data_IF_514722417905
#
_entry.id   IF_514722417905
#
_cell.length_a   1.000
_cell.length_b   1.000
_cell.length_c   1.000
_cell.angle_alpha   90.00
_cell.angle_beta   90.00
_cell.angle_gamma   90.00
#
_symmetry.space_group_name_H-M   'P 1'
#
loop_
_entity.id
_entity.type
_entity.pdbx_description
1 polymer ?
#
# COMPACT_ATOMS: atom_id res chain seq x y z
N UNK A 1 4.32 -32.62 18.54
CA UNK A 1 3.35 -32.29 18.35
C UNK A 1 2.73 -31.34 19.78
N UNK A 2 2.78 -29.44 19.21
CA UNK A 2 1.68 -28.89 20.43
C UNK A 2 0.73 -29.48 21.02
N UNK A 3 0.88 -29.28 22.17
CA UNK A 3 -0.27 -29.74 23.61
C UNK A 3 -1.41 -28.60 23.12
N UNK A 4 -2.71 -29.50 22.80
CA UNK A 4 -4.22 -28.71 22.14
C UNK A 4 -4.73 -27.44 22.38
N UNK A 5 -4.38 -27.37 23.61
CA UNK A 5 -4.72 -26.10 25.05
C UNK A 5 -3.29 -25.02 24.41
N UNK A 6 -2.58 -25.54 24.11
CA UNK A 6 -1.54 -24.08 24.03
C UNK A 6 -1.60 -23.19 22.47
N UNK A 7 -2.19 -24.01 21.52
CA UNK A 7 -2.04 -24.03 20.17
C UNK A 7 -3.21 -21.96 20.19
N UNK A 8 -4.22 -22.17 20.77
CA UNK A 8 -4.91 -20.68 20.85
C UNK A 8 -3.99 -19.41 20.92
N UNK A 9 -3.52 -19.76 22.40
CA UNK A 9 -2.43 -18.75 23.12
C UNK A 9 -1.31 -18.70 22.18
N UNK A 10 -0.58 -19.69 21.79
CA UNK A 10 0.95 -19.25 20.98
C UNK A 10 0.25 -18.77 19.21
N UNK A 11 -0.92 -19.00 19.28
CA UNK A 11 -1.52 -18.70 17.67
C UNK A 11 -2.28 -17.42 17.54
N UNK A 12 -2.41 -16.57 18.70
CA UNK A 12 -3.08 -15.41 19.00
C UNK A 12 -2.29 -14.41 18.60
N UNK A 13 -2.93 -13.22 18.20
CA UNK A 13 -2.27 -12.00 17.96
C UNK A 13 -2.31 -10.75 18.87
N UNK A 14 -1.22 -10.70 19.30
CA UNK A 14 -1.03 -9.76 20.63
C UNK A 14 -0.77 -8.25 19.58
N UNK A 15 -1.29 -7.33 20.46
CA UNK A 15 -1.38 -5.89 20.21
C UNK A 15 -0.79 -5.43 21.40
N UNK A 16 0.45 -4.73 21.11
CA UNK A 16 1.06 -3.96 21.66
C UNK A 16 0.86 -2.82 21.85
N UNK A 17 0.17 -1.86 22.60
CA UNK A 17 0.31 -0.49 22.26
C UNK A 17 1.08 0.52 23.42
N UNK A 18 2.12 1.53 22.75
CA UNK A 18 3.04 2.42 23.83
C UNK A 18 2.95 3.91 22.87
N UNK A 19 1.78 4.85 23.39
CA UNK A 19 2.07 6.04 23.14
C UNK A 19 1.55 5.90 21.52
N UNK A 20 2.09 6.26 20.40
CA UNK A 20 1.39 6.55 19.25
C UNK A 20 1.68 4.93 18.21
N UNK A 21 2.23 4.46 18.80
CA UNK A 21 3.26 3.35 18.52
C UNK A 21 2.24 1.78 18.70
N UNK A 22 1.57 0.89 17.59
CA UNK A 22 0.79 -0.21 17.66
C UNK A 22 2.02 -1.20 17.07
N UNK A 23 2.21 -2.49 17.91
CA UNK A 23 3.34 -3.43 17.88
C UNK A 23 2.17 -4.51 17.78
N UNK A 24 2.11 -5.60 16.31
CA UNK A 24 1.18 -6.55 16.54
C UNK A 24 2.61 -8.09 16.79
N UNK A 25 1.97 -8.39 17.18
CA UNK A 25 3.19 -9.97 17.33
C UNK A 25 2.07 -11.36 18.03
N UNK A 26 3.11 -11.98 17.20
CA UNK A 26 2.80 -14.03 17.57
C UNK A 26 3.92 -14.43 18.08
N UNK A 27 3.42 -15.63 18.88
CA UNK A 27 4.47 -16.55 19.41
C UNK A 27 5.14 -17.41 18.42
N UNK A 28 4.00 -17.51 17.51
CA UNK A 28 3.96 -18.47 16.29
C UNK A 28 3.94 -17.97 15.08
N UNK A 29 4.44 -17.97 13.85
CA UNK A 29 3.91 -17.92 12.52
C UNK A 29 2.78 -18.54 12.05
N UNK A 30 2.10 -17.59 11.13
CA UNK A 30 0.92 -18.06 10.51
C UNK A 30 1.59 -18.63 9.43
N UNK A 31 1.08 -19.52 8.77
CA UNK A 31 1.31 -19.79 7.18
C UNK A 31 1.21 -21.68 7.31
N UNK A 32 1.59 -22.52 6.12
CA UNK A 32 1.71 -23.50 5.20
C UNK A 32 3.53 -23.94 6.18
N UNK A 33 3.65 -24.74 7.83
CA UNK A 33 4.83 -25.35 8.47
C UNK A 33 3.96 -26.35 9.86
N UNK A 34 5.36 -27.06 10.06
CA UNK A 34 5.10 -28.22 11.13
C UNK A 34 4.67 -27.00 12.41
N UNK A 35 5.11 -26.34 12.76
CA UNK A 35 4.94 -25.47 13.81
C UNK A 35 4.46 -24.07 13.59
N UNK A 36 3.64 -23.87 11.80
CA UNK A 36 2.82 -22.68 12.19
C UNK A 36 1.27 -22.85 12.69
N UNK A 37 0.79 -21.95 13.01
CA UNK A 37 -0.75 -21.64 13.31
C UNK A 37 -1.32 -21.69 11.95
N UNK A 38 -2.70 -22.40 11.66
CA UNK A 38 -3.17 -22.64 10.82
C UNK A 38 -4.03 -21.03 10.12
N UNK A 39 -3.53 -20.71 8.55
CA UNK A 39 -4.39 -19.85 7.98
C UNK A 39 -6.12 -19.93 7.81
N UNK A 40 -6.73 -19.25 8.77
CA UNK A 40 -8.20 -19.09 8.73
C UNK A 40 -8.67 -18.00 7.92
N UNK A 41 -8.30 -17.75 6.56
CA UNK A 41 -8.97 -16.47 5.85
C UNK A 41 -9.70 -16.03 6.07
N UNK A 42 -11.05 -16.54 6.22
CA UNK A 42 -12.04 -15.88 7.01
C UNK A 42 -12.32 -15.18 8.15
N UNK A 43 -11.31 -15.60 8.99
CA UNK A 43 -10.74 -15.05 10.15
C UNK A 43 -9.91 -13.70 10.46
N UNK A 44 -8.93 -14.66 9.58
CA UNK A 44 -7.35 -13.91 9.62
C UNK A 44 -7.27 -12.44 8.25
N UNK A 45 -7.80 -12.42 7.18
CA UNK A 45 -8.27 -11.45 6.41
C UNK A 45 -9.88 -10.73 6.70
N UNK A 46 -10.01 -9.81 6.62
CA UNK A 46 -11.23 -8.67 6.92
C UNK A 46 -11.20 -7.59 5.66
N UNK A 47 -12.29 -7.81 5.04
CA UNK A 47 -12.89 -6.48 4.17
C UNK A 47 -13.67 -5.62 5.36
N UNK A 48 -12.87 -4.29 5.60
CA UNK A 48 -13.68 -3.04 6.46
C UNK A 48 -13.87 -1.76 5.43
N UNK A 49 -15.38 -1.93 5.29
CA UNK A 49 -15.99 -0.97 4.56
C UNK A 49 -16.29 0.57 5.46
N UNK A 50 -15.23 1.48 5.04
CA UNK A 50 -15.90 2.74 5.06
C UNK A 50 -16.14 3.86 4.17
N UNK A 51 -17.09 4.39 4.89
CA UNK A 51 -18.42 5.70 3.86
C UNK A 51 -17.90 6.70 4.97
N UNK A 52 -18.37 8.18 4.21
CA UNK A 52 -18.89 8.68 5.13
C UNK A 52 -19.59 8.80 6.25
N UNK A 53 -20.73 7.89 5.52
CA UNK A 53 -21.48 7.78 7.11
C UNK A 53 -21.45 7.09 8.33
N UNK A 54 -19.90 6.21 8.19
CA UNK A 54 -19.39 5.65 8.83
C UNK A 54 -17.64 5.72 9.05
N UNK A 55 -17.36 7.09 8.98
CA UNK A 55 -15.52 6.92 9.32
C UNK A 55 -14.96 6.44 10.30
N UNK A 56 -15.87 5.60 11.15
CA UNK A 56 -14.53 5.69 12.35
C UNK A 56 -14.91 4.13 12.55
N UNK A 57 -15.92 3.70 11.97
CA UNK A 57 -16.40 2.21 12.49
C UNK A 57 -16.99 1.31 11.26
N UNK A 58 -16.09 0.46 10.79
CA UNK A 58 -16.67 -0.09 9.87
C UNK A 58 -17.87 -0.98 9.46
N UNK A 59 -18.26 -1.23 8.27
CA UNK A 59 -19.11 -2.39 8.13
C UNK A 59 -17.87 -3.18 7.73
N UNK A 60 -18.19 -4.20 8.34
CA UNK A 60 -17.34 -6.02 7.58
C UNK A 60 -18.04 -6.64 6.40
N UNK A 61 -17.63 -6.45 5.55
CA UNK A 61 -18.07 -7.79 4.48
C UNK A 61 -17.93 -8.86 4.38
N UNK A 62 -18.21 -9.67 3.89
CA UNK A 62 -18.04 -11.12 4.15
C UNK A 62 -18.36 -11.54 2.94
N UNK A 63 -17.85 -11.86 1.57
CA UNK A 63 -18.68 -12.70 0.29
C UNK A 63 -19.24 -14.04 0.72
N UNK A 64 -19.16 -14.81 1.83
CA UNK A 64 -19.70 -15.75 2.40
C UNK A 64 -21.02 -15.35 2.79
N UNK A 65 -21.44 -13.90 3.01
CA UNK A 65 -22.42 -13.40 3.71
C UNK A 65 -23.27 -12.12 2.74
N UNK A 66 -24.19 -12.28 2.02
CA UNK A 66 -24.77 -11.64 1.09
C UNK A 66 -25.44 -10.43 1.48
N UNK A 67 -26.08 -10.99 2.95
CA UNK A 67 -26.79 -9.46 3.90
C UNK A 67 -25.91 -8.49 4.18
N UNK A 68 -24.39 -8.94 4.40
CA UNK A 68 -23.35 -8.06 4.77
C UNK A 68 -23.30 -6.55 4.08
N UNK A 69 -23.33 -6.70 2.63
CA UNK A 69 -23.02 -5.87 1.55
C UNK A 69 -24.33 -4.89 2.01
N UNK A 70 -25.42 -5.73 1.76
CA UNK A 70 -27.21 -5.11 1.30
C UNK A 70 -27.58 -4.24 2.80
N UNK A 71 -26.70 -4.32 4.12
CA UNK A 71 -27.11 -3.63 5.56
C UNK A 71 -25.77 -3.14 5.52
N UNK A 72 -24.40 -2.74 5.01
CA UNK A 72 -24.00 -1.90 4.98
C UNK A 72 -24.32 -0.15 4.28
N UNK A 73 -23.10 0.48 4.79
CA UNK A 73 -22.95 1.55 3.93
C UNK A 73 -22.74 2.15 2.73
N UNK A 74 -22.66 0.48 2.12
CA UNK A 74 -21.90 0.80 0.29
C UNK A 74 -22.73 1.12 -1.00
N UNK A 75 -22.12 1.86 -1.14
CA UNK A 75 -23.37 2.86 -2.18
C UNK A 75 -22.46 2.41 -3.56
N UNK A 76 -23.50 1.62 -4.77
CA UNK A 76 -23.32 1.28 -5.97
C UNK A 76 -22.98 2.77 -6.88
N UNK A 77 -23.35 3.36 -7.01
CA UNK A 77 -22.93 5.02 -7.56
C UNK A 77 -21.63 5.82 -6.92
N UNK A 78 -21.40 4.90 -5.91
CA UNK A 78 -19.81 5.87 -5.76
C UNK A 78 -18.88 4.71 -6.02
N UNK A 79 -17.37 5.58 -6.39
CA UNK A 79 -16.42 4.96 -6.50
C UNK A 79 -15.36 3.99 -5.50
N UNK A 80 -14.90 3.17 -5.62
CA UNK A 80 -15.00 1.91 -4.95
C UNK A 80 -13.27 1.86 -4.87
N UNK A 81 -12.97 2.07 -3.90
CA UNK A 81 -11.28 2.00 -3.55
C UNK A 81 -10.63 0.62 -2.64
N UNK A 82 -9.89 0.34 -2.36
CA UNK A 82 -9.30 -0.94 -1.55
C UNK A 82 -7.48 -0.60 -1.16
N UNK A 83 -7.40 -0.70 -0.06
CA UNK A 83 -6.20 -0.31 0.77
C UNK A 83 -5.60 -1.49 0.96
N UNK A 84 -4.53 -2.11 1.17
CA UNK A 84 -3.66 -3.12 1.31
C UNK A 84 -2.62 -2.92 2.02
N UNK A 85 -2.41 -3.02 3.74
CA UNK A 85 -1.57 -2.92 4.37
C UNK A 85 -0.26 -3.69 4.39
N UNK A 86 0.76 -3.30 4.83
CA UNK A 86 2.34 -3.68 4.38
C UNK A 86 2.44 -4.53 5.48
N UNK A 87 3.92 -5.23 5.95
CA UNK A 87 4.51 -5.74 7.22
C UNK A 87 4.03 -5.23 8.48
N UNK A 88 3.87 -5.47 9.64
CA UNK A 88 3.43 -5.15 10.79
C UNK A 88 2.67 -4.13 11.08
N UNK A 89 1.73 -4.19 9.77
CA UNK A 89 0.98 -3.37 10.16
C UNK A 89 -0.85 -3.40 10.20
N UNK A 90 -1.53 -2.73 10.34
CA UNK A 90 -3.09 -3.24 10.56
C UNK A 90 -3.90 -2.25 9.84
N UNK A 91 -5.34 -2.14 9.88
CA UNK A 91 -6.11 -1.44 9.30
C UNK A 91 -6.55 -0.04 10.05
N UNK A 92 -6.01 -0.32 11.27
CA UNK A 92 -5.86 1.14 12.18
C UNK A 92 -4.64 1.54 11.91
N UNK A 93 -3.83 1.00 11.76
CA UNK A 93 -2.14 2.07 11.33
C UNK A 93 -2.50 3.57 10.28
N UNK A 94 -1.20 3.76 10.83
CA UNK A 94 -1.10 5.25 9.99
C UNK A 94 -0.90 5.85 8.93
N UNK A 95 -0.96 4.98 7.77
CA UNK A 95 -0.79 4.40 6.71
C UNK A 95 -2.37 4.38 6.04
N UNK A 96 -3.55 3.31 6.34
CA UNK A 96 -4.36 2.98 6.10
C UNK A 96 -5.60 3.74 6.09
N UNK A 97 -5.44 4.39 7.42
CA UNK A 97 -6.07 5.81 8.18
C UNK A 97 -5.86 6.88 7.62
N UNK A 98 -4.49 7.11 7.02
CA UNK A 98 -4.30 8.64 6.31
C UNK A 98 -4.65 8.36 5.23
N UNK A 99 -4.84 7.42 4.09
CA UNK A 99 -5.54 7.05 3.02
C UNK A 99 -7.22 6.94 2.47
N UNK A 100 -7.90 6.47 4.26
CA UNK A 100 -8.87 6.45 4.39
C UNK A 100 -9.48 7.71 4.49
N UNK A 101 -9.10 8.08 5.26
CA UNK A 101 -9.49 9.29 5.77
C UNK A 101 -9.50 10.41 4.46
N UNK A 102 -8.22 10.82 3.73
CA UNK A 102 -8.42 11.36 2.43
C UNK A 102 -9.32 11.27 1.64
N UNK A 103 -9.41 10.21 1.29
CA UNK A 103 -10.71 9.83 0.18
C UNK A 103 -12.11 9.98 0.69
N UNK A 104 -12.69 9.68 2.28
CA UNK A 104 -13.34 10.71 2.91
C UNK A 104 -13.82 11.80 3.08
N UNK A 105 -12.84 12.69 2.93
CA UNK A 105 -12.73 14.37 3.37
C UNK A 105 -12.78 15.13 1.73
N UNK A 106 -12.33 13.66 0.39
CA UNK A 106 -12.19 14.59 -0.89
C UNK A 106 -13.82 14.19 -1.47
N UNK A 107 -14.46 13.19 -1.05
CA UNK A 107 -15.99 12.75 -1.77
C UNK A 107 -16.43 11.64 -1.13
N UNK A 108 -17.31 10.98 -1.85
CA UNK A 108 -18.56 10.03 -1.49
C UNK A 108 -17.12 8.83 -2.53
N UNK A 109 -17.23 7.80 -1.19
CA UNK A 109 -16.03 7.09 -2.19
C UNK A 109 -16.19 5.01 -1.21
N UNK A 110 -16.52 4.39 -1.31
CA UNK A 110 -16.89 3.43 -0.52
C UNK A 110 -15.07 2.98 -0.74
N UNK A 111 -14.58 3.06 0.60
CA UNK A 111 -12.99 2.86 0.89
C UNK A 111 -13.29 1.75 1.78
N UNK A 112 -12.79 0.74 1.37
CA UNK A 112 -12.44 -0.48 1.65
C UNK A 112 -11.35 -1.03 2.27
N UNK A 113 -10.74 -0.91 4.03
CA UNK A 113 -9.45 -1.16 4.40
C UNK A 113 -9.11 -3.08 4.51
N UNK A 114 -8.17 -4.07 3.61
CA UNK A 114 -8.01 -5.07 3.90
C UNK A 114 -7.09 -5.59 5.35
N UNK A 115 -7.68 -5.84 6.01
CA UNK A 115 -6.78 -5.98 7.54
C UNK A 115 -6.70 -7.56 7.57
N UNK A 116 -5.03 -7.32 7.42
CA UNK A 116 -4.66 -9.12 7.34
C UNK A 116 -3.72 -9.18 8.19
N UNK A 117 -3.43 -8.94 9.71
CA UNK A 117 -2.35 -8.37 10.82
C UNK A 117 -1.55 -9.41 10.63
N UNK A 118 -2.08 -11.14 11.23
CA UNK A 118 -1.69 -11.79 11.60
C UNK A 118 -1.33 -12.45 10.66
N UNK A 119 -1.49 -12.36 9.29
CA UNK A 119 -0.64 -13.11 8.22
C UNK A 119 0.34 -12.32 7.92
N UNK A 120 0.91 -10.91 8.38
CA UNK A 120 1.66 -10.07 8.12
C UNK A 120 2.51 -9.38 9.52
N UNK A 121 2.51 -10.57 10.40
CA UNK A 121 3.09 -9.84 11.65
C UNK A 121 4.76 -10.13 12.05
N UNK A 122 5.25 -9.26 13.23
CA UNK A 122 6.73 -9.66 13.67
C UNK A 122 6.47 -10.77 14.40
N UNK A 123 7.47 -11.31 14.41
CA UNK A 123 8.98 -11.11 13.70
C UNK A 123 8.85 -11.69 11.92
N UNK A 124 7.81 -12.37 11.65
CA UNK A 124 7.74 -13.44 10.46
C UNK A 124 7.79 -13.00 9.19
N UNK A 125 8.73 -12.23 8.86
CA UNK A 125 8.53 -11.69 7.68
C UNK A 125 8.81 -13.17 6.73
N UNK A 126 9.23 -14.06 6.62
CA UNK A 126 9.41 -15.28 5.51
C UNK A 126 8.08 -15.54 5.05
N UNK A 127 7.45 -15.82 6.41
CA UNK A 127 5.59 -16.42 6.55
C UNK A 127 4.98 -15.32 5.92
N UNK A 128 5.59 -14.09 6.15
CA UNK A 128 4.52 -12.79 5.64
C UNK A 128 4.50 -12.86 4.15
N UNK A 129 5.90 -13.12 3.67
CA UNK A 129 6.31 -13.09 2.15
C UNK A 129 5.10 -14.01 1.43
N UNK A 130 5.46 -15.24 2.23
CA UNK A 130 4.30 -16.68 1.76
C UNK A 130 3.17 -16.62 1.90
N UNK A 131 2.51 -16.06 2.98
CA UNK A 131 1.13 -15.64 3.04
C UNK A 131 0.44 -14.88 1.90
N UNK A 132 1.32 -13.69 1.23
CA UNK A 132 0.92 -12.32 -0.08
C UNK A 132 0.17 -13.65 -0.40
N UNK A 133 1.07 -14.67 -1.15
CA UNK A 133 0.41 -15.39 -2.36
C UNK A 133 -0.60 -16.43 -2.01
N UNK A 134 -1.22 -16.39 -0.79
CA UNK A 134 -2.55 -16.89 -0.30
C UNK A 134 -3.18 -15.90 -0.13
N UNK A 135 -2.86 -14.76 0.15
CA UNK A 135 -4.25 -13.44 0.76
C UNK A 135 -4.83 -13.20 -0.77
N UNK A 136 -3.34 -12.84 -1.77
CA UNK A 136 -3.86 -12.13 -3.16
C UNK A 136 -5.52 -12.97 -3.57
N UNK A 137 -5.24 -14.39 -3.68
CA UNK A 137 -6.34 -14.93 -4.71
C UNK A 137 -7.55 -14.71 -3.54
N UNK A 138 -7.69 -14.84 -2.62
CA UNK A 138 -8.54 -14.54 -1.49
C UNK A 138 -9.01 -13.13 -1.75
N UNK A 139 -8.80 -12.04 -1.75
CA UNK A 139 -8.76 -10.74 -2.02
C UNK A 139 -9.50 -11.05 -3.37
N UNK A 140 -9.08 -11.48 -4.77
CA UNK A 140 -9.84 -11.75 -6.34
C UNK A 140 -10.88 -12.47 -6.07
N UNK A 141 -11.10 -13.66 -5.11
CA UNK A 141 -12.38 -13.81 -4.92
C UNK A 141 -13.43 -12.41 -4.51
N UNK A 142 -13.03 -12.29 -3.48
CA UNK A 142 -14.11 -11.29 -2.70
C UNK A 142 -14.34 -9.90 -3.92
N UNK A 143 -13.45 -9.61 -4.90
CA UNK A 143 -13.41 -8.95 -5.74
C UNK A 143 -14.35 -9.31 -6.98
N UNK A 144 -14.36 -10.70 -7.25
CA UNK A 144 -15.37 -11.18 -8.34
C UNK A 144 -16.56 -10.98 -8.07
N UNK A 145 -16.92 -11.22 -6.10
CA UNK A 145 -18.00 -11.28 -5.63
C UNK A 145 -18.74 -10.60 -5.98
N UNK A 146 -17.77 -9.11 -5.66
CA UNK A 146 -18.43 -7.71 -5.54
C UNK A 146 -19.27 -7.05 -6.99
N UNK A 147 -18.23 -7.70 -7.80
CA UNK A 147 -18.75 -7.55 -9.11
C UNK A 147 -19.78 -8.81 -9.70
N UNK A 148 -20.22 -9.77 -9.41
CA UNK A 148 -21.17 -10.31 -9.23
C UNK A 148 -22.25 -9.75 -9.15
N UNK A 149 -22.26 -9.33 -7.33
CA UNK A 149 -23.38 -8.97 -7.19
C UNK A 149 -23.57 -7.21 -7.53
N UNK A 150 -23.28 -6.64 -8.79
CA UNK A 150 -22.80 -5.65 -9.48
C UNK A 150 -23.14 -4.46 -8.73
N UNK A 151 -21.91 -4.76 -7.61
CA UNK A 151 -21.70 -3.37 -6.62
C UNK A 151 -20.27 -2.46 -6.73
N UNK A 152 -19.60 -3.47 -7.84
CA UNK A 152 -18.35 -3.06 -8.26
C UNK A 152 -18.43 -3.16 -9.62
N UNK A 153 -17.91 -2.63 -10.78
CA UNK A 153 -17.38 -2.64 -11.89
C UNK A 153 -16.32 -3.40 -11.56
N UNK A 154 -15.32 -4.46 -12.39
CA UNK A 154 -14.08 -4.20 -12.19
C UNK A 154 -13.01 -3.49 -12.69
N UNK A 155 -13.29 -2.62 -13.84
CA UNK A 155 -13.00 -1.69 -14.56
C UNK A 155 -13.16 -0.18 -14.28
N UNK A 156 -13.65 -0.22 -13.20
CA UNK A 156 -13.57 1.06 -12.26
C UNK A 156 -13.22 0.79 -10.26
N UNK A 157 -12.47 -0.10 -10.16
CA UNK A 157 -12.06 -0.71 -9.34
C UNK A 157 -10.49 -0.64 -8.80
N UNK A 158 -10.34 0.65 -7.81
CA UNK A 158 -8.71 0.40 -8.10
C UNK A 158 -8.31 0.23 -6.64
N UNK A 159 -6.86 -0.50 -6.42
CA UNK A 159 -6.51 -1.16 -4.98
C UNK A 159 -5.50 -0.65 -5.43
N UNK A 160 -4.96 -0.19 -3.90
CA UNK A 160 -3.97 0.40 -3.53
C UNK A 160 -3.29 -0.62 -3.00
N UNK A 161 -1.94 -0.81 -2.98
CA UNK A 161 -0.74 -2.23 -2.06
C UNK A 161 0.28 -1.09 -1.33
N UNK A 162 0.47 -0.73 -0.30
CA UNK A 162 1.86 -0.67 0.56
C UNK A 162 2.46 -1.82 0.58
N UNK A 163 4.26 -1.48 0.55
CA UNK A 163 5.11 -2.68 0.69
C UNK A 163 4.94 -4.17 0.56
N UNK A 164 4.60 -5.20 1.21
CA UNK A 164 3.80 -6.26 1.27
C UNK A 164 2.72 -6.46 0.66
N UNK A 165 1.47 -5.11 1.01
CA UNK A 165 0.60 -5.41 0.31
C UNK A 165 0.01 -4.83 -1.15
N UNK A 166 1.66 -4.06 -1.93
CA UNK A 166 1.05 -3.90 -3.16
C UNK A 166 1.53 -5.17 -3.95
N UNK A 167 2.50 -6.19 -3.24
CA UNK A 167 2.47 -7.69 -3.82
C UNK A 167 1.28 -7.85 -3.98
N UNK A 168 0.90 -8.62 -2.71
CA UNK A 168 -0.64 -9.09 -2.44
C UNK A 168 -1.45 -8.33 -3.64
N UNK A 169 -1.40 -7.16 -4.07
CA UNK A 169 -1.90 -6.79 -4.82
C UNK A 169 -1.96 -6.94 -6.10
N UNK A 170 -0.75 -7.33 -6.66
CA UNK A 170 0.14 -7.67 -7.91
C UNK A 170 -0.14 -9.66 -7.79
N UNK A 171 -0.43 -10.42 -6.91
CA UNK A 171 -1.27 -11.54 -6.88
C UNK A 171 -2.34 -11.77 -6.83
N UNK A 172 -3.25 -11.02 -6.16
CA UNK A 172 -4.49 -10.65 -6.72
C UNK A 172 -5.32 -9.88 -8.68
N UNK A 173 -4.33 -9.61 -9.13
CA UNK A 173 -4.51 -9.23 -10.43
C UNK A 173 -3.87 -10.40 -11.31
N UNK A 174 -2.52 -11.18 -10.85
CA UNK A 174 -2.68 -12.73 -11.07
C UNK A 174 -3.90 -13.74 -11.34
N UNK A 175 -4.18 -13.84 -10.10
CA UNK A 175 -5.74 -14.77 -9.80
C UNK A 175 -7.10 -14.24 -10.22
N UNK A 176 -7.07 -12.97 -11.30
CA UNK A 176 -8.33 -12.45 -11.73
C UNK A 176 -7.81 -12.91 -13.07
N UNK A 177 -6.83 -13.09 -13.47
CA UNK A 177 -6.33 -13.23 -15.15
C UNK A 177 -7.57 -14.25 -15.45
N UNK A 178 -8.03 -14.04 -16.68
CA UNK A 178 -8.02 -12.95 -17.77
C UNK A 178 -8.46 -12.04 -17.65
N UNK A 179 -9.47 -11.77 -16.48
CA UNK A 179 -10.09 -10.60 -16.09
C UNK A 179 -8.82 -9.53 -15.18
N UNK A 180 -8.96 -8.00 -15.48
CA UNK A 180 -8.08 -7.14 -15.08
C UNK A 180 -9.32 -6.15 -14.38
N UNK A 181 -8.68 -5.60 -13.09
CA UNK A 181 -9.13 -3.91 -12.33
C UNK A 181 -8.68 -3.07 -13.45
N UNK A 182 -9.48 -2.19 -13.02
CA UNK A 182 -9.14 -0.69 -13.66
C UNK A 182 -7.69 -0.25 -13.57
N UNK A 183 -7.11 -0.13 -12.04
CA UNK A 183 -5.93 -0.05 -11.38
C UNK A 183 -5.62 0.13 -10.29
N UNK A 184 -4.33 -0.80 -10.07
CA UNK A 184 -3.26 -0.81 -9.15
C UNK A 184 -2.79 0.49 -9.11
N UNK A 185 -2.25 0.72 -7.81
CA UNK A 185 -1.40 1.75 -7.46
C UNK A 185 -0.62 0.98 -6.36
N UNK A 186 1.14 0.68 -6.95
CA UNK A 186 1.99 0.02 -5.81
C UNK A 186 2.93 1.55 -4.92
N UNK A 187 2.26 1.62 -3.83
CA UNK A 187 3.28 1.93 -2.61
C UNK A 187 4.77 1.53 -2.02
N UNK A 188 5.20 2.04 -2.99
CA UNK A 188 7.31 1.14 -2.42
C UNK A 188 6.75 -0.10 -2.25
N UNK A 189 6.58 -0.54 -3.64
CA UNK A 189 6.24 -2.34 -3.03
C UNK A 189 8.04 -2.75 -2.74
N UNK A 190 7.20 -4.18 -1.59
CA UNK A 190 8.31 -4.98 -1.00
C UNK A 190 9.41 -5.68 -1.95
N UNK A 191 10.48 -5.31 -1.75
CA UNK A 191 11.86 -5.89 -2.48
C UNK A 191 12.29 -7.12 -2.08
N UNK A 192 12.60 -7.35 -0.39
CA UNK A 192 13.16 -8.40 0.13
C UNK A 192 12.17 -9.63 0.03
N UNK A 193 13.15 -10.60 -0.62
CA UNK A 193 12.25 -12.30 -1.32
C UNK A 193 11.34 -11.56 -2.10
N UNK A 194 11.13 -10.71 -3.22
CA UNK A 194 10.42 -10.62 -3.93
C UNK A 194 11.68 -10.28 -5.07
N UNK A 195 12.48 -10.03 -5.07
CA UNK A 195 13.61 -9.82 -5.82
C UNK A 195 14.59 -11.31 -6.33
N UNK A 196 14.52 -11.24 -8.22
CA UNK A 196 14.89 -12.42 -8.89
C UNK A 196 13.85 -13.65 -8.37
N UNK A 197 12.14 -12.86 -8.26
CA UNK A 197 11.43 -14.15 -8.35
C UNK A 197 9.92 -14.30 -9.91
N UNK A 198 11.03 -13.52 -10.96
CA UNK A 198 10.71 -13.59 -12.28
C UNK A 198 9.02 -12.67 -12.09
N UNK A 199 8.21 -12.51 -13.18
CA UNK A 199 6.86 -11.39 -13.47
C UNK A 199 6.06 -11.85 -12.65
N UNK A 200 5.69 -13.21 -12.09
CA UNK A 200 5.09 -14.19 -11.65
C UNK A 200 5.02 -14.45 -10.10
N UNK A 201 6.17 -13.71 -9.65
CA UNK A 201 6.92 -13.33 -8.30
C UNK A 201 6.11 -12.27 -7.08
N UNK A 202 6.17 -11.19 -8.26
CA UNK A 202 5.85 -9.95 -7.13
C UNK A 202 4.69 -8.78 -8.29
N UNK A 203 4.57 -8.06 -8.39
CA UNK A 203 3.48 -6.91 -9.02
C UNK A 203 4.31 -6.89 -10.07
N UNK A 204 3.90 -6.67 -11.14
CA UNK A 204 3.91 -6.18 -12.82
C UNK A 204 2.53 -5.08 -13.05
N UNK A 205 3.18 -4.63 -13.99
CA UNK A 205 2.08 -4.17 -15.28
C UNK A 205 0.96 -4.40 -15.27
N UNK A 206 1.20 -6.01 -15.80
CA UNK A 206 0.38 -7.46 -16.28
C UNK A 206 -0.72 -7.25 -15.39
N UNK A 207 -0.68 -6.99 -13.91
CA UNK A 207 -1.89 -7.06 -13.25
C UNK A 207 -2.73 -6.16 -12.97
N UNK A 208 -3.17 -5.28 -13.80
CA UNK A 208 -4.25 -4.59 -13.74
C UNK A 208 -4.29 -4.04 -15.56
N UNK A 209 -5.65 -3.48 -15.18
CA UNK A 209 -5.53 -2.41 -16.93
C UNK A 209 -4.22 -0.87 -16.52
N UNK A 210 -4.68 -0.49 -15.05
CA UNK A 210 -3.12 0.21 -15.30
C UNK A 210 -2.78 -0.13 -14.27
N UNK A 211 -1.02 0.14 -14.16
CA UNK A 211 -0.53 0.19 -12.72
C UNK A 211 0.37 1.41 -12.57
N UNK A 212 0.48 2.23 -11.42
CA UNK A 212 1.22 2.84 -11.15
C UNK A 212 2.14 2.51 -9.84
N UNK A 213 3.23 3.27 -9.36
CA UNK A 213 4.51 2.57 -8.35
C UNK A 213 5.23 4.02 -8.15
N UNK A 214 5.21 4.29 -6.62
CA UNK A 214 5.39 4.95 -6.23
C UNK A 214 6.88 4.81 -5.20
N UNK A 215 7.81 4.75 -5.68
CA UNK A 215 9.05 4.46 -5.27
C UNK A 215 9.77 5.54 -3.94
N UNK A 216 9.57 5.15 -2.92
CA UNK A 216 10.77 6.11 -1.91
C UNK A 216 11.42 5.75 -1.01
N UNK A 217 11.80 4.18 -1.30
CA UNK A 217 12.88 3.67 -0.46
C UNK A 217 13.65 1.81 -1.49
N UNK A 218 13.66 2.73 -2.84
CA UNK A 218 13.82 1.90 -4.23
C UNK A 218 15.64 1.04 -2.80
N UNK A 219 15.40 -0.23 -3.26
CA UNK A 219 16.67 -1.09 -3.40
C UNK A 219 16.85 -1.77 -1.44
N UNK A 220 16.29 -0.96 -0.64
CA UNK A 220 15.97 -1.18 0.74
C UNK A 220 15.15 -1.85 1.02
N UNK A 221 13.99 -1.41 1.49
CA UNK A 221 13.01 -2.37 1.22
C UNK A 221 11.53 -1.97 0.03
N UNK A 222 11.83 -0.98 -0.03
CA UNK A 222 11.15 -0.78 -1.54
C UNK A 222 11.91 -1.48 -3.19
N UNK A 223 10.79 -1.86 -4.04
CA UNK A 223 11.93 -2.21 -5.46
C UNK A 223 12.52 -0.94 -6.14
N UNK A 224 13.81 -1.03 -6.80
CA UNK A 224 14.56 -0.33 -7.50
C UNK A 224 14.23 -0.38 -8.65
N UNK A 225 13.83 -1.13 -9.07
CA UNK A 225 13.23 -1.28 -10.98
C UNK A 225 11.94 -0.64 -10.94
N UNK A 226 11.18 -0.29 -12.28
CA UNK A 226 10.15 -0.19 -12.45
C UNK A 226 9.42 -1.16 -12.55
N UNK A 227 8.07 -1.35 -12.02
CA UNK A 227 7.36 -2.34 -12.13
C UNK A 227 5.68 -2.30 -12.67
N UNK A 228 6.05 -0.73 -13.05
CA UNK A 228 4.10 -0.30 -13.19
C UNK A 228 4.47 0.04 -14.92
N UNK A 229 2.97 0.18 -15.20
CA UNK A 229 3.12 1.35 -16.55
C UNK A 229 3.58 2.94 -16.42
N UNK A 230 3.55 3.03 -15.08
CA UNK A 230 4.13 4.46 -14.46
C UNK A 230 5.08 4.25 -13.18
N UNK A 231 5.75 4.46 -12.98
CA UNK A 231 6.55 5.01 -12.01
C UNK A 231 7.42 5.70 -11.75
N UNK A 232 6.95 6.01 -10.50
CA UNK A 232 7.05 7.59 -10.18
C UNK A 232 8.66 7.55 -8.93
N UNK A 233 9.57 8.14 -8.82
CA UNK A 233 10.58 7.71 -8.20
C UNK A 233 11.12 9.70 -7.40
N UNK A 234 9.99 10.05 -6.62
CA UNK A 234 9.92 11.45 -5.78
C UNK A 234 11.52 11.16 -5.16
N UNK A 235 12.39 12.55 -5.18
CA UNK A 235 13.35 12.49 -4.25
C UNK A 235 14.55 11.29 -5.36
N UNK A 236 14.69 11.03 -6.21
CA UNK A 236 15.22 9.81 -6.66
C UNK A 236 15.02 8.44 -6.48
N UNK A 237 13.77 8.00 -5.65
CA UNK A 237 12.95 7.02 -5.26
C UNK A 237 14.11 6.16 -4.10
N UNK A 238 15.25 6.51 -3.37
CA UNK A 238 15.75 5.64 -2.78
C UNK A 238 15.45 6.09 -1.38
N UNK A 239 16.26 5.53 -0.75
CA UNK A 239 15.93 5.49 0.87
C UNK A 239 15.82 7.02 1.38
N UNK A 240 16.91 7.91 1.38
CA UNK A 240 17.19 8.72 1.84
C UNK A 240 16.17 10.35 1.05
N UNK A 241 14.76 10.05 1.62
CA UNK A 241 13.75 10.74 1.41
C UNK A 241 13.47 12.06 2.22
N UNK A 242 13.58 13.53 1.95
CA UNK A 242 13.77 14.78 2.63
C UNK A 242 13.07 14.47 3.75
N UNK A 243 13.98 15.10 5.11
CA UNK A 243 13.43 14.66 6.70
C UNK A 243 13.51 13.62 6.57
N UNK A 244 14.33 12.60 5.70
CA UNK A 244 14.06 11.30 6.70
C UNK A 244 15.94 10.78 7.23
N UNK A 245 16.57 12.09 7.21
CA UNK A 245 18.03 11.99 7.71
C UNK A 245 18.36 11.76 9.51
N UNK A 246 19.40 11.31 9.83
CA UNK A 246 19.73 11.54 11.59
C UNK A 246 19.15 12.38 12.41
N UNK A 247 20.23 13.73 11.46
CA UNK A 247 20.18 14.91 11.96
C UNK A 247 18.67 15.43 12.50
N UNK A 248 17.54 15.72 11.32
CA UNK A 248 15.78 15.42 11.33
C UNK A 248 15.22 14.73 12.35
N UNK A 249 15.59 13.44 12.55
CA UNK A 249 15.05 12.61 12.93
C UNK A 249 15.59 13.00 14.92
N UNK A 250 16.50 13.16 14.91
CA UNK A 250 17.35 13.37 16.44
C UNK A 250 16.52 15.08 16.99
N UNK A 251 15.98 15.78 16.40
CA UNK A 251 15.59 17.01 16.44
C UNK A 251 14.01 17.05 17.05
N UNK A 252 13.69 15.45 16.09
CA UNK A 252 12.15 15.03 16.55
C UNK A 252 11.82 14.37 18.35
N UNK A 253 13.25 14.22 19.02
CA UNK A 253 13.19 13.77 20.24
C UNK A 253 13.72 11.92 19.78
N UNK A 254 14.33 11.77 21.20
CA UNK A 254 15.09 9.94 21.05
C UNK A 254 14.44 9.29 21.62
N UNK A 255 13.01 9.31 21.68
CA UNK A 255 12.21 8.16 22.20
C UNK A 255 11.44 8.00 21.14
N UNK A 256 11.61 7.78 19.57
CA UNK A 256 11.30 7.76 18.11
C UNK A 256 12.05 7.29 17.71
N UNK A 257 13.16 6.74 18.01
CA UNK A 257 14.74 6.53 16.92
C UNK A 257 14.33 5.10 16.47
N UNK A 258 13.81 4.12 16.57
CA UNK A 258 14.46 2.91 15.77
C UNK A 258 13.67 2.72 14.85
N UNK A 259 12.13 2.46 15.11
CA UNK A 259 11.01 2.42 13.91
C UNK A 259 10.95 3.60 12.83
N UNK A 260 11.09 4.68 13.32
CA UNK A 260 11.05 5.82 12.43
C UNK A 260 12.27 6.22 11.42
N UNK A 261 13.13 5.80 12.08
CA UNK A 261 14.72 5.65 11.45
C UNK A 261 14.84 4.80 10.31
N UNK A 262 14.40 3.81 10.53
CA UNK A 262 14.44 2.68 9.15
C UNK A 262 13.65 2.52 8.37
N UNK A 263 12.22 3.10 8.35
CA UNK A 263 11.49 3.31 7.50
C UNK A 263 10.73 4.75 7.47
N UNK A 264 11.72 5.61 7.41
CA UNK A 264 10.64 6.93 6.91
C UNK A 264 10.63 6.99 5.72
N UNK A 265 11.35 6.62 4.76
CA UNK A 265 11.83 6.35 3.18
C UNK A 265 10.55 5.88 2.73
N UNK A 266 10.12 4.60 3.57
CA UNK A 266 9.31 3.42 2.75
C UNK A 266 8.05 3.82 3.30
N UNK A 267 7.59 5.19 4.54
CA UNK A 267 6.59 5.28 4.75
C UNK A 267 5.73 6.85 3.86
N UNK A 268 6.92 7.05 3.14
CA UNK A 268 6.51 8.66 2.05
C UNK A 268 5.80 8.33 1.12
N UNK A 269 5.96 6.43 0.91
CA UNK A 269 5.11 6.70 -0.62
C UNK A 269 3.60 6.74 -0.23
N UNK A 270 3.00 5.66 1.28
CA UNK A 270 1.64 5.87 1.65
C UNK A 270 1.09 7.88 2.00
N UNK A 271 2.20 8.30 2.73
CA UNK A 271 2.61 9.78 2.71
C UNK A 271 1.82 10.84 1.89
N UNK A 272 2.77 10.79 0.70
CA UNK A 272 2.66 11.59 -0.08
C UNK A 272 1.45 10.74 -1.41
N UNK A 273 1.18 9.62 -1.10
CA UNK A 273 -0.27 9.42 -1.72
C UNK A 273 -1.55 10.14 -1.16
N UNK A 274 -1.11 9.74 0.40
CA UNK A 274 -2.64 10.27 0.97
C UNK A 274 -3.08 11.78 0.32
N UNK A 275 -1.58 12.87 0.23
CA UNK A 275 -1.77 14.03 0.37
C UNK A 275 -2.15 14.45 -1.45
N UNK A 276 -2.03 13.59 -1.97
CA UNK A 276 -2.04 13.68 -3.26
C UNK A 276 -4.06 13.46 -3.73
N UNK A 277 -4.28 12.71 -2.80
CA UNK A 277 -5.91 12.82 -2.37
C UNK A 277 -6.37 14.08 -2.89
N UNK A 278 -5.74 14.60 -1.76
CA UNK A 278 -6.11 16.18 -1.63
C UNK A 278 -5.86 17.32 -2.10
N UNK A 279 -4.29 17.10 -2.98
CA UNK A 279 -4.17 18.00 -3.96
C UNK A 279 -3.66 17.29 -5.17
N UNK A 280 -4.52 16.93 -5.91
CA UNK A 280 -3.93 15.77 -7.04
C UNK A 280 -3.39 16.24 -8.14
N UNK A 281 -2.92 17.90 -7.96
CA UNK A 281 -1.83 18.70 -8.98
C UNK A 281 -0.75 18.68 -8.42
N UNK A 282 -0.43 18.69 -6.95
CA UNK A 282 0.53 19.01 -6.06
C UNK A 282 2.00 17.96 -6.46
N UNK A 283 1.85 17.29 -6.70
CA UNK A 283 3.42 16.27 -6.97
C UNK A 283 3.40 16.54 -8.74
N UNK A 284 3.18 17.38 -9.54
CA UNK A 284 4.05 17.36 -10.92
C UNK A 284 5.53 16.77 -10.72
N UNK A 285 5.64 15.37 -12.10
CA UNK A 285 6.58 15.07 -12.29
C UNK A 285 7.12 15.08 -13.58
N UNK A 286 8.29 15.24 -13.97
CA UNK A 286 9.20 15.02 -15.34
C UNK A 286 9.93 13.75 -15.47
N UNK A 287 9.87 13.53 -17.21
CA UNK A 287 10.56 12.76 -17.80
C UNK A 287 11.80 12.77 -17.62
N UNK A 288 13.10 11.84 -17.14
CA UNK A 288 14.50 11.94 -16.97
C UNK A 288 15.29 10.91 -17.12
N UNK A 289 16.23 10.40 -17.88
CA UNK A 289 16.89 9.21 -18.56
C UNK A 289 17.35 8.15 -16.68
N UNK A 290 17.47 9.39 -15.98
CA UNK A 290 18.43 8.74 -15.05
C UNK A 290 18.45 9.85 -13.87
N UNK A 291 17.75 9.93 -12.32
CA UNK A 291 17.74 10.83 -11.66
C UNK A 291 18.24 10.65 -10.01
N UNK A 292 19.15 11.25 -9.40
CA UNK A 292 19.43 10.65 -7.95
C UNK A 292 19.83 12.23 -7.45
N UNK A 293 19.23 12.88 -6.09
CA UNK A 293 19.70 13.94 -5.72
C UNK A 293 21.63 13.66 -5.52
N UNK A 294 22.33 14.85 -6.00
CA UNK A 294 23.25 14.80 -5.44
C UNK A 294 24.11 14.19 -6.97
N UNK A 295 23.43 13.34 -8.00
CA UNK A 295 24.02 12.98 -9.16
C UNK A 295 23.46 14.05 -10.39
N UNK A 296 24.25 14.78 -11.05
CA UNK A 296 24.57 15.64 -12.28
C UNK A 296 23.80 14.40 -12.93
N UNK A 297 22.69 14.90 -13.61
CA UNK A 297 22.12 14.24 -15.14
C UNK A 297 21.42 15.61 -15.69
N UNK A 298 21.60 15.42 -16.77
CA UNK A 298 20.81 15.99 -17.88
C UNK A 298 19.18 16.04 -17.64
N UNK A 299 18.60 16.34 -16.58
CA UNK A 299 17.58 16.40 -16.85
C UNK A 299 16.62 17.74 -17.19
N UNK A 300 15.54 17.87 -18.21
CA UNK A 300 15.06 18.70 -18.82
C UNK A 300 13.42 18.30 -17.57
N UNK A 301 12.97 19.41 -16.52
CA UNK A 301 12.21 19.65 -15.51
C UNK A 301 10.90 20.15 -16.35
N UNK A 302 10.19 19.57 -17.26
CA UNK A 302 9.21 19.75 -18.26
C UNK A 302 7.90 18.68 -17.49
N UNK A 303 6.78 19.32 -15.81
CA UNK A 303 5.41 18.51 -15.91
C UNK A 303 5.34 17.96 -17.03
N UNK A 304 5.19 16.18 -16.94
CA UNK A 304 4.57 15.79 -17.96
C UNK A 304 3.46 14.83 -17.11
N UNK A 305 3.09 14.33 -16.09
CA UNK A 305 2.06 13.65 -15.62
C UNK A 305 2.81 14.07 -13.37
N UNK A 306 1.21 13.52 -13.05
CA UNK A 306 0.97 13.81 -11.61
C UNK A 306 0.94 12.91 -10.73
N UNK A 307 2.10 12.70 -9.63
CA UNK A 307 2.00 11.28 -8.95
C UNK A 307 1.08 11.49 -8.08
N UNK A 308 0.34 10.11 -8.15
CA UNK A 308 -0.50 9.42 -6.83
C UNK A 308 -1.12 9.26 -7.68
N UNK A 309 -2.74 10.49 -6.71
CA UNK A 309 -4.34 10.00 -7.11
C UNK A 309 -4.34 10.62 -9.01
N UNK A 310 -3.59 11.12 -9.11
CA UNK A 310 -4.12 12.08 -10.38
C UNK A 310 -3.23 11.53 -11.85
N UNK A 311 -2.60 10.18 -11.28
CA UNK A 311 -1.54 9.62 -12.23
C UNK A 311 -2.87 9.00 -13.57
N UNK A 312 -2.39 8.92 -14.58
CA UNK A 312 -3.20 8.65 -15.78
C UNK A 312 -2.85 7.80 -16.97
N UNK A 313 -3.54 6.92 -17.00
CA UNK A 313 -2.95 6.14 -17.70
C UNK A 313 -3.02 6.07 -19.18
N UNK A 314 -2.73 7.39 -19.71
CA UNK A 314 -1.81 7.93 -21.16
C UNK A 314 -0.24 7.63 -21.12
N UNK A 315 0.22 8.10 -19.90
CA UNK A 315 1.75 7.83 -19.66
C UNK A 315 2.22 6.58 -19.38
N UNK A 316 3.58 6.82 -20.00
CA UNK A 316 4.50 5.14 -19.57
C UNK A 316 5.91 5.72 -19.03
N UNK A 317 6.05 4.75 -18.59
CA UNK A 317 8.01 4.89 -18.35
C UNK A 317 7.75 5.63 -16.64
N UNK A 318 9.29 6.32 -16.53
CA UNK A 318 9.55 6.64 -15.28
C UNK A 318 9.77 7.80 -14.98
N UNK A 319 9.11 8.80 -14.20
CA UNK A 319 9.51 9.93 -13.82
C UNK A 319 9.43 10.15 -12.66
N UNK A 320 10.15 11.83 -12.53
CA UNK A 320 10.81 12.10 -11.25
C UNK A 320 10.21 13.22 -10.79
N UNK A 321 10.49 13.74 -9.70
CA UNK A 321 9.70 14.72 -8.85
C UNK A 321 10.60 15.24 -7.53
N UNK A 322 10.51 16.54 -7.13
CA UNK A 322 11.42 16.74 -5.71
C UNK A 322 9.53 17.15 -4.52
N UNK A 323 10.13 16.49 -3.67
CA UNK A 323 9.60 16.31 -2.24
C UNK A 323 9.65 17.87 -1.46
N UNK A 324 8.91 18.16 -0.38
CA UNK A 324 9.11 18.85 0.69
C UNK A 324 9.49 17.71 2.00
N UNK A 325 10.38 18.17 2.97
CA UNK A 325 10.83 17.79 3.83
C UNK A 325 9.50 17.57 5.13
N UNK A 326 8.38 18.17 4.76
CA UNK A 326 7.62 17.91 5.72
C UNK A 326 6.10 18.57 4.70
N UNK A 327 4.61 18.01 5.69
CA UNK A 327 3.83 17.97 4.58
C UNK A 327 3.27 19.63 5.32
N UNK A 328 3.28 20.60 3.96
CA UNK A 328 2.67 19.79 2.83
C UNK A 328 4.04 19.40 1.96
N UNK A 329 4.08 18.09 1.73
CA UNK A 329 5.26 17.63 0.57
C UNK A 329 4.84 17.89 -0.57
N UNK A 330 3.77 18.32 -1.31
CA UNK A 330 3.48 18.90 -2.46
C UNK A 330 4.52 20.16 -2.95
N UNK A 331 4.86 20.52 -3.72
CA UNK A 331 5.93 21.25 -4.38
C UNK A 331 4.80 22.33 -4.99
N UNK A 332 3.38 21.78 -5.87
CA UNK A 332 2.90 22.81 -6.54
C UNK A 332 3.67 23.03 -7.72
N UNK A 333 4.61 23.03 -8.00
CA UNK A 333 5.58 23.71 -8.78
C UNK A 333 5.41 23.52 -10.56
N UNK A 334 4.61 24.66 -11.09
CA UNK A 334 5.15 25.16 -12.23
C UNK A 334 6.27 25.95 -12.69
N UNK A 335 6.97 26.95 -11.43
CA UNK A 335 8.01 28.00 -11.44
C UNK A 335 8.65 28.18 -10.55
N UNK A 336 9.76 26.96 -10.04
CA UNK A 336 10.73 27.29 -9.79
C UNK A 336 11.61 26.38 -9.90
N UNK A 337 13.27 26.78 -10.36
CA UNK A 337 14.37 26.53 -10.64
C UNK A 337 14.60 25.14 -9.76
N UNK A 338 14.47 24.08 -9.61
CA UNK A 338 15.51 23.27 -9.34
C UNK A 338 16.63 23.59 -9.17
N UNK A 339 16.90 24.11 -7.97
CA UNK A 339 18.45 24.25 -7.57
C UNK A 339 18.90 22.91 -7.40
N UNK A 340 19.85 23.16 -8.35
CA UNK A 340 20.91 21.79 -8.44
C UNK A 340 21.53 20.98 -7.69
#
# INVERSE_FOLDING_TARGET
>A
MLPSFLVPMLCHLYIVRRGDTILHLTLLPTGTCFYCCPIRLNQDVQFLLYTRRNPTYPNVLDFNDATTLQKSNFNVKHPTIMYIHGYSDSSSGKGPTSVRNAYLRRGHYNVILINWPKLAVLPWYISAVRNAKVVGPYLAHMISWLDAQKAVSLSKLHVIGFSLGAEVAGFMGKALAPRKIGRITGLDPAYPLYMNTGEDGHLTWADAVFVDVIHTDGGNFGFPQPLGHVDFYPNGGGRRQPGCDLKSIVRMGFRRIINQYITCGHNRAWRYYAESVENPYGFPASRCPRWRPGILASCVWKPEAYMGFAADSKYRGKFYLSTNSRSPYARNLTDRKLSI
#
